data_IF_378386467490
#
_entry.id   IF_378386467490
#
_cell.length_a   1.000
_cell.length_b   1.000
_cell.length_c   1.000
_cell.angle_alpha   90.00
_cell.angle_beta   90.00
_cell.angle_gamma   90.00
#
_symmetry.space_group_name_H-M   'P 1'
#
loop_
_entity.id
_entity.type
_entity.pdbx_description
1 polymer ?
#
# COMPACT_ATOMS: atom_id res chain seq x y z
N UNK A 1 -15.58 44.85 0.74
CA UNK A 1 -15.24 44.07 -0.24
C UNK A 1 -14.64 43.20 0.14
N UNK A 2 -15.85 42.10 -0.01
CA UNK A 2 -16.43 40.33 0.30
C UNK A 2 -15.86 40.06 -0.97
N UNK A 3 -14.42 39.58 -1.20
CA UNK A 3 -14.35 38.53 -2.34
C UNK A 3 -15.06 37.07 -2.10
N UNK A 4 -16.21 36.88 -2.31
CA UNK A 4 -16.12 35.41 -2.12
C UNK A 4 -15.59 34.86 -2.82
N UNK A 5 -14.15 34.10 -2.82
CA UNK A 5 -13.88 32.93 -3.37
C UNK A 5 -14.46 32.00 -3.39
N UNK A 6 -14.95 31.67 -4.48
CA UNK A 6 -15.78 30.39 -5.25
C UNK A 6 -14.94 29.47 -4.91
N UNK A 7 -15.49 28.32 -4.29
CA UNK A 7 -15.01 27.02 -4.34
C UNK A 7 -14.70 26.45 -5.82
N UNK A 8 -13.02 25.61 -5.86
CA UNK A 8 -12.99 25.39 -7.27
C UNK A 8 -13.97 24.34 -7.63
N UNK A 9 -14.99 24.72 -8.21
CA UNK A 9 -15.50 24.01 -9.24
C UNK A 9 -15.11 22.77 -10.03
N UNK A 10 -14.96 21.58 -9.39
CA UNK A 10 -14.49 20.57 -10.02
C UNK A 10 -15.27 20.48 -11.30
N UNK A 11 -14.37 20.21 -12.65
CA UNK A 11 -14.83 20.01 -13.69
C UNK A 11 -16.47 18.85 -14.01
N UNK A 12 -16.97 19.16 -14.39
CA UNK A 12 -18.05 18.15 -14.75
C UNK A 12 -17.61 16.37 -15.24
N UNK A 13 -18.13 15.45 -14.15
CA UNK A 13 -17.63 14.31 -15.11
C UNK A 13 -16.15 13.83 -13.87
N UNK A 14 -15.01 14.85 -13.85
CA UNK A 14 -14.20 14.51 -13.24
C UNK A 14 -14.04 13.47 -11.73
N UNK A 15 -14.99 14.22 -11.06
CA UNK A 15 -15.31 12.78 -9.99
C UNK A 15 -16.24 11.51 -10.73
N UNK A 16 -17.16 11.62 -11.23
CA UNK A 16 -16.93 9.95 -11.90
C UNK A 16 -16.16 9.49 -12.37
N UNK A 17 -15.23 9.90 -13.01
CA UNK A 17 -14.09 9.64 -13.63
C UNK A 17 -12.92 8.94 -12.45
N UNK A 18 -13.22 9.83 -11.37
CA UNK A 18 -11.94 9.73 -10.14
C UNK A 18 -12.81 8.54 -9.19
N UNK A 19 -14.24 8.23 -9.37
CA UNK A 19 -14.59 7.02 -8.54
C UNK A 19 -14.61 6.00 -9.40
N UNK A 20 -15.02 5.80 -10.86
CA UNK A 20 -14.08 4.59 -11.85
C UNK A 20 -13.17 4.24 -11.47
N UNK A 21 -12.18 5.01 -11.43
CA UNK A 21 -10.84 4.96 -11.24
C UNK A 21 -10.24 4.18 -9.55
N UNK A 22 -11.39 4.57 -8.54
CA UNK A 22 -10.96 3.98 -7.46
C UNK A 22 -11.87 2.49 -7.33
N UNK A 23 -12.41 1.77 -8.01
CA UNK A 23 -13.03 0.53 -8.29
C UNK A 23 -11.96 -0.62 -8.43
N UNK A 24 -10.85 0.08 -8.95
CA UNK A 24 -10.22 -1.29 -9.19
C UNK A 24 -9.22 -1.23 -8.18
N UNK A 25 -8.96 0.65 -7.64
CA UNK A 25 -8.08 -0.08 -6.46
C UNK A 25 -8.31 -0.24 -5.10
N UNK A 26 -9.30 -0.08 -4.96
CA UNK A 26 -10.28 -1.28 -4.10
C UNK A 26 -10.15 -2.54 -4.02
N UNK A 27 -10.56 -3.20 -4.98
CA UNK A 27 -10.35 -4.45 -5.90
C UNK A 27 -8.29 -5.28 -5.54
N UNK A 28 -7.49 -4.00 -6.03
CA UNK A 28 -6.48 -4.56 -5.59
C UNK A 28 -5.74 -4.37 -4.24
N UNK A 29 -6.45 -3.20 -3.67
CA UNK A 29 -6.71 -3.41 -2.00
C UNK A 29 -7.07 -4.82 -1.62
N UNK A 30 -8.30 -5.16 -1.74
CA UNK A 30 -8.90 -6.21 -1.20
C UNK A 30 -7.56 -7.97 -1.75
N UNK A 31 -7.22 -7.74 -2.60
CA UNK A 31 -5.98 -8.63 -2.83
C UNK A 31 -4.91 -8.93 -2.19
N UNK A 32 -4.39 -7.11 -1.57
CA UNK A 32 -3.37 -7.07 -0.87
C UNK A 32 -3.50 -7.37 0.56
N UNK A 33 -4.78 -7.36 1.01
CA UNK A 33 -5.35 -7.83 2.37
C UNK A 33 -5.58 -9.25 2.55
N UNK A 34 -6.05 -10.40 1.85
CA UNK A 34 -5.79 -11.33 1.49
C UNK A 34 -4.19 -11.91 1.37
N UNK A 35 -3.33 -11.04 0.76
CA UNK A 35 -2.08 -11.92 0.84
C UNK A 35 -1.14 -11.31 2.10
N UNK A 36 -1.44 -10.59 2.79
CA UNK A 36 -1.31 -10.04 4.08
C UNK A 36 -1.51 -11.22 5.12
N UNK A 37 -3.03 -11.29 5.12
CA UNK A 37 -3.39 -12.42 5.85
C UNK A 37 -3.09 -13.74 5.83
N UNK A 38 -2.82 -13.84 4.33
CA UNK A 38 -1.94 -15.15 3.61
C UNK A 38 -0.12 -15.53 4.78
N UNK A 39 0.16 -14.25 4.32
CA UNK A 39 1.85 -14.04 5.16
C UNK A 39 1.91 -12.79 5.24
N UNK A 40 1.59 -12.48 6.63
CA UNK A 40 2.01 -11.34 7.64
C UNK A 40 3.31 -10.43 6.91
N UNK A 41 4.23 -11.12 6.79
CA UNK A 41 5.62 -10.47 6.40
C UNK A 41 5.51 -10.34 5.25
N UNK A 42 5.10 -10.20 4.17
CA UNK A 42 5.13 -10.08 2.41
C UNK A 42 5.43 -8.65 2.32
N UNK A 43 6.96 -7.93 2.81
CA UNK A 43 7.50 -7.09 2.24
C UNK A 43 7.04 -6.23 0.72
N UNK A 44 6.81 -7.02 0.06
CA UNK A 44 6.16 -6.92 -1.61
C UNK A 44 4.53 -6.25 -1.00
N UNK A 45 3.95 -7.10 -0.16
CA UNK A 45 2.13 -6.74 0.27
C UNK A 45 2.88 -5.17 0.67
N UNK A 46 3.04 -5.06 1.95
CA UNK A 46 3.33 -3.88 2.45
C UNK A 46 3.40 -2.56 1.60
N UNK A 47 4.97 -2.68 0.46
CA UNK A 47 5.42 -2.03 -0.23
C UNK A 47 3.80 -1.26 -1.02
N UNK A 48 3.88 -2.09 -2.09
CA UNK A 48 2.45 -2.05 -2.78
C UNK A 48 1.17 -1.24 -1.69
N UNK A 49 1.27 -1.91 -0.83
CA UNK A 49 -0.25 -0.96 0.07
C UNK A 49 0.37 0.34 0.45
N UNK A 50 1.53 0.65 0.56
CA UNK A 50 2.10 1.57 1.26
C UNK A 50 2.08 2.64 0.05
N UNK A 51 2.14 2.36 -1.14
CA UNK A 51 2.10 2.90 -2.81
C UNK A 51 0.45 3.22 -2.76
N UNK A 52 -0.59 2.37 -2.81
CA UNK A 52 -1.81 2.34 -2.76
C UNK A 52 -1.75 3.82 -2.31
N UNK A 53 -1.75 3.28 -0.64
CA UNK A 53 -2.84 4.43 0.07
C UNK A 53 -1.98 6.10 -0.15
N UNK A 54 -0.62 6.49 -0.50
CA UNK A 54 0.08 7.71 -0.74
C UNK A 54 -0.55 7.98 -2.12
N UNK A 55 -1.41 7.15 -2.85
CA UNK A 55 -2.09 7.54 -4.21
C UNK A 55 -3.54 8.41 -3.47
N UNK A 56 -3.60 7.81 -3.13
CA UNK A 56 -5.48 7.69 -2.22
C UNK A 56 -5.13 9.08 -1.33
N UNK A 57 -4.09 8.97 -0.47
CA UNK A 57 -3.76 10.47 0.51
C UNK A 57 -3.51 11.93 -1.01
N UNK A 58 -2.56 11.09 -1.50
CA UNK A 58 -2.66 12.53 -2.80
C UNK A 58 -3.83 13.13 -3.67
N UNK A 59 -3.95 12.44 -4.09
CA UNK A 59 -5.54 12.71 -4.93
C UNK A 59 -7.05 12.78 -4.20
N UNK A 60 -7.34 11.83 -3.67
CA UNK A 60 -8.83 12.25 -2.58
C UNK A 60 -8.49 13.75 -2.40
N UNK A 61 -7.69 14.51 -1.71
CA UNK A 61 -7.74 15.77 -1.06
C UNK A 61 -7.86 16.73 -2.54
N UNK A 62 -7.62 16.40 -3.68
CA UNK A 62 -8.33 17.45 -4.62
C UNK A 62 -9.29 17.35 -5.13
N UNK A 63 -10.15 16.18 -4.65
CA UNK A 63 -11.59 15.88 -5.26
C UNK A 63 -12.20 16.24 -4.60
N UNK A 64 -11.72 16.72 -3.25
CA UNK A 64 -12.66 17.59 -1.72
C UNK A 64 -13.24 16.26 -1.14
N UNK A 65 -12.77 14.96 -1.08
CA UNK A 65 -12.63 13.67 0.38
C UNK A 65 -11.56 14.19 1.22
N UNK A 66 -11.80 14.98 2.13
CA UNK A 66 -10.79 15.65 2.99
C UNK A 66 -10.67 14.09 4.26
N UNK A 67 -11.91 13.74 4.28
CA UNK A 67 -11.54 12.54 5.12
C UNK A 67 -11.38 11.23 4.83
N UNK A 68 -11.17 11.23 3.46
CA UNK A 68 -10.88 9.89 2.94
C UNK A 68 -9.44 10.14 2.53
N UNK A 69 -8.68 10.91 2.55
CA UNK A 69 -7.39 11.85 1.98
C UNK A 69 -6.54 11.47 3.89
N UNK A 70 -7.60 12.37 4.47
CA UNK A 70 -6.77 11.40 6.18
C UNK A 70 -6.79 10.28 6.62
N UNK A 71 -7.64 9.43 6.28
CA UNK A 71 -8.00 8.00 6.25
C UNK A 71 -6.46 7.42 5.65
N UNK A 72 -6.19 7.03 4.33
CA UNK A 72 -5.37 7.23 3.57
C UNK A 72 -3.91 7.60 4.23
N UNK A 73 -3.42 9.07 4.56
CA UNK A 73 -2.80 9.35 5.16
C UNK A 73 -2.06 8.34 6.43
N UNK A 74 -3.30 8.11 7.12
CA UNK A 74 -3.17 7.58 8.62
C UNK A 74 -2.78 5.91 8.14
N UNK A 75 -3.13 5.38 7.40
CA UNK A 75 -3.30 3.85 7.15
C UNK A 75 -1.39 3.71 6.19
N UNK A 76 -1.50 4.89 5.73
CA UNK A 76 0.01 4.94 4.80
C UNK A 76 1.44 4.89 5.97
N UNK A 77 1.02 5.72 7.12
CA UNK A 77 1.88 5.84 8.10
C UNK A 77 1.94 4.48 8.85
N UNK A 78 1.06 4.05 9.28
CA UNK A 78 0.93 2.47 9.75
C UNK A 78 1.48 1.44 9.12
N UNK A 79 1.59 1.56 7.70
CA UNK A 79 2.10 0.31 7.09
C UNK A 79 3.75 1.06 6.69
N UNK A 80 4.03 2.09 6.86
CA UNK A 80 5.60 2.50 6.58
C UNK A 80 6.03 1.86 7.92
N UNK A 81 5.47 1.47 9.54
CA UNK A 81 5.57 1.21 10.90
C UNK A 81 5.77 -0.53 10.38
N UNK A 82 5.22 -0.75 9.74
CA UNK A 82 5.24 -2.51 9.78
C UNK A 82 6.24 -2.95 8.60
N UNK A 83 6.59 -1.82 7.94
CA UNK A 83 7.87 -2.05 6.73
C UNK A 83 9.11 -1.73 7.80
N UNK A 84 9.13 -1.25 8.96
CA UNK A 84 10.25 -0.91 9.77
C UNK A 84 10.42 -2.35 10.38
N UNK A 85 9.44 -2.27 10.84
CA UNK A 85 9.27 -3.85 12.00
C UNK A 85 8.36 -5.13 11.40
N UNK A 86 8.61 -5.56 10.24
CA UNK A 86 8.02 -6.34 9.60
C UNK A 86 8.10 -7.85 10.66
N UNK A 87 8.24 -8.06 11.50
CA UNK A 87 8.45 -9.47 12.32
C UNK A 87 7.51 -8.90 13.70
N UNK A 88 6.72 -8.13 13.58
CA UNK A 88 5.48 -7.85 14.90
C UNK A 88 4.71 -9.03 14.98
N UNK A 89 4.37 -10.02 16.08
CA UNK A 89 3.71 -10.83 15.80
C UNK A 89 2.13 -10.11 16.23
N UNK A 90 2.28 -9.29 17.23
CA UNK A 90 0.97 -8.70 17.68
C UNK A 90 -0.45 -8.21 16.76
N UNK A 91 0.48 -7.68 15.71
CA UNK A 91 -0.59 -7.20 14.52
C UNK A 91 -1.03 -7.97 13.32
N UNK A 92 -2.77 -8.26 13.53
CA UNK A 92 -3.24 -8.56 12.20
C UNK A 92 -3.40 -7.83 11.22
N UNK A 93 -2.00 -7.39 10.42
CA UNK A 93 -2.21 -6.52 9.22
C UNK A 93 -3.01 -6.92 8.53
N UNK A 94 -3.85 -8.30 7.73
CA UNK A 94 -4.30 -8.59 6.94
C UNK A 94 -5.81 -8.02 7.16
N UNK A 95 -6.52 -8.36 8.89
CA UNK A 95 -7.40 -7.70 9.57
C UNK A 95 -7.79 -6.09 9.35
N UNK A 96 -6.74 -6.10 9.77
CA UNK A 96 -6.43 -3.91 9.50
C UNK A 96 -6.88 -3.36 8.01
N UNK A 97 -5.90 -4.41 6.89
CA UNK A 97 -6.27 -3.85 5.96
C UNK A 97 -7.35 -3.92 5.51
N UNK A 98 -8.27 -4.98 5.56
CA UNK A 98 -9.74 -5.40 5.02
C UNK A 98 -10.64 -4.24 5.42
N UNK A 99 -10.45 -4.26 6.90
CA UNK A 99 -10.84 -2.85 7.23
C UNK A 99 -10.87 -1.46 7.08
N UNK A 100 -9.67 -1.10 6.48
CA UNK A 100 -9.47 0.19 5.88
C UNK A 100 -10.34 -0.05 4.27
N UNK A 101 -10.04 -0.99 3.82
CA UNK A 101 -10.81 -1.01 2.52
C UNK A 101 -12.38 -1.05 2.48
N UNK A 102 -12.79 -1.52 3.66
CA UNK A 102 -14.23 -1.47 4.06
C UNK A 102 -14.94 0.04 4.12
N UNK A 103 -13.78 0.61 4.99
CA UNK A 103 -14.07 2.07 5.35
C UNK A 103 -14.25 3.05 4.08
N UNK A 104 -12.78 2.74 3.77
CA UNK A 104 -12.75 3.54 1.99
C UNK A 104 -13.31 3.75 1.24
N UNK A 105 -14.36 2.55 1.26
CA UNK A 105 -15.39 2.13 0.14
C UNK A 105 -16.72 2.71 0.71
N UNK A 106 -17.19 2.77 1.64
CA UNK A 106 -18.41 3.46 2.69
C UNK A 106 -18.23 5.00 2.43
N UNK A 107 -16.67 5.41 2.97
CA UNK A 107 -16.53 7.26 2.53
C UNK A 107 -16.75 7.01 0.72
N UNK A 108 -16.78 6.77 0.08
CA UNK A 108 -16.87 6.88 -1.21
C UNK A 108 -18.21 6.45 -2.07
N UNK A 109 -19.33 5.81 -1.36
CA UNK A 109 -19.85 5.44 -1.73
C UNK A 109 -19.92 4.30 -2.72
N UNK A 110 -18.79 3.67 -2.65
CA UNK A 110 -18.65 2.58 -3.69
C UNK A 110 -18.72 0.88 -2.90
N UNK A 111 -19.69 0.00 -3.67
CA UNK A 111 -19.63 -1.02 -3.43
C UNK A 111 -18.32 -2.07 -3.17
N UNK A 112 -18.00 -2.61 -2.26
CA UNK A 112 -16.82 -3.61 -2.52
C UNK A 112 -17.22 -4.72 -3.04
N UNK A 113 -16.60 -5.78 -3.83
CA UNK A 113 -16.80 -6.60 -4.03
C UNK A 113 -16.69 -7.44 -2.58
N UNK A 114 -17.44 -7.93 -2.02
CA UNK A 114 -17.42 -8.86 -1.33
C UNK A 114 -17.35 -10.07 -1.39
N UNK A 115 -16.53 -10.74 -0.87
CA UNK A 115 -15.79 -12.22 -1.47
C UNK A 115 -16.65 -13.35 -1.19
N UNK A 116 -17.19 -13.29 -2.43
CA UNK A 116 -18.66 -14.82 -1.88
C UNK A 116 -18.06 -15.76 -0.86
N UNK A 117 -18.89 -15.86 -0.09
CA UNK A 117 -18.98 -16.92 1.06
C UNK A 117 -18.43 -18.36 0.18
N UNK A 118 -17.62 -18.76 0.62
CA UNK A 118 -17.27 -20.41 0.32
C UNK A 118 -18.20 -21.37 -0.06
N UNK A 119 -19.05 -21.99 -1.14
CA UNK A 119 -20.03 -22.01 -1.70
C UNK A 119 -19.93 -23.55 -1.07
N UNK A 120 -20.89 -24.20 -0.68
CA UNK A 120 -20.83 -25.70 -0.53
C UNK A 120 -19.62 -26.58 -1.29
N UNK A 121 -18.75 -26.75 -0.09
CA UNK A 121 -18.12 -28.03 -0.67
C UNK A 121 -18.52 -28.77 -1.48
N UNK A 122 -18.26 -28.99 -2.39
CA UNK A 122 -18.85 -30.27 -3.34
C UNK A 122 -18.70 -31.38 -2.64
N UNK A 123 -19.67 -32.37 -2.08
CA UNK A 123 -19.26 -33.97 -1.67
C UNK A 123 -18.15 -34.39 -2.07
N UNK A 124 -17.71 -35.12 -1.49
CA UNK A 124 -16.30 -36.20 -1.63
C UNK A 124 -16.97 -37.05 -2.96
N UNK A 125 -16.78 -37.31 -4.17
CA UNK A 125 -16.95 -37.82 -5.06
C UNK A 125 -16.67 -39.57 -4.47
N UNK A 126 -17.39 -39.99 -3.65
CA UNK A 126 -17.66 -41.30 -3.32
C UNK A 126 -17.02 -42.25 -4.77
N UNK A 127 -15.96 -42.75 -5.08
CA UNK A 127 -16.29 -44.35 -5.62
C UNK A 127 -16.17 -43.49 -7.28
N UNK A 128 -15.81 -43.60 -8.01
CA UNK A 128 -15.68 -43.50 -9.18
C UNK A 128 -14.55 -44.77 -9.35
N UNK A 129 -14.91 -46.12 -9.60
CA UNK A 129 -14.44 -47.43 -9.69
C UNK A 129 -12.90 -46.69 -10.83
N UNK A 130 -11.72 -47.35 -10.48
CA UNK A 130 -10.48 -47.46 -11.85
C UNK A 130 -11.30 -48.16 -12.68
N UNK A 131 -11.64 -47.62 -13.87
CA UNK A 131 -11.74 -47.86 -15.44
C UNK A 131 -10.33 -48.71 -15.82
N UNK A 132 -10.31 -50.12 -16.04
CA UNK A 132 -9.15 -50.89 -16.38
C UNK A 132 -8.54 -49.97 -17.67
N UNK A 133 -7.49 -49.85 -17.73
CA UNK A 133 -5.94 -49.78 -18.75
C UNK A 133 -6.04 -50.18 -19.65
N UNK A 134 -6.74 -49.57 -20.79
CA UNK A 134 -6.47 -50.31 -22.41
C UNK A 134 -5.49 -50.32 -22.80
N UNK A 135 -4.44 -50.97 -22.51
CA UNK A 135 -3.20 -51.01 -23.08
C UNK A 135 -3.00 -50.97 -24.52
N UNK A 136 -1.68 -50.98 -25.54
CA UNK A 136 -1.72 -50.60 -26.38
C UNK A 136 -2.18 -50.44 -27.94
N UNK A 137 -1.13 -49.27 -28.04
CA UNK A 137 -0.87 -49.05 -29.87
C UNK A 137 0.41 -48.75 -29.39
N UNK A 138 1.70 -48.69 -29.78
CA UNK A 138 2.96 -48.17 -30.19
C UNK A 138 3.42 -47.82 -31.29
N UNK A 139 3.21 -46.78 -31.87
CA UNK A 139 3.62 -46.56 -33.35
C UNK A 139 5.59 -46.01 -33.32
N UNK A 140 6.25 -46.20 -34.24
CA UNK A 140 7.63 -46.87 -34.29
C UNK A 140 8.78 -45.14 -34.03
N UNK A 141 9.64 -45.52 -33.21
CA UNK A 141 10.33 -44.34 -33.55
C UNK A 141 11.40 -43.74 -34.86
N UNK A 142 11.08 -42.37 -34.69
CA UNK A 142 12.04 -42.03 -36.06
C UNK A 142 13.17 -41.69 -36.07
N UNK A 143 13.89 -41.55 -37.06
CA UNK A 143 15.53 -41.62 -37.14
C UNK A 143 15.76 -39.85 -37.06
N UNK A 144 17.42 -39.59 -36.98
CA UNK A 144 17.43 -38.62 -36.20
C UNK A 144 18.14 -37.27 -37.03
N UNK A 145 18.35 -36.07 -36.38
CA UNK A 145 19.30 -35.09 -37.04
C UNK A 145 19.09 -34.44 -38.50
N UNK A 146 18.33 -33.19 -38.12
CA UNK A 146 18.93 -31.98 -39.15
C UNK A 146 18.77 -31.02 -38.28
N UNK A 147 20.73 -30.26 -38.08
CA UNK A 147 20.56 -29.03 -37.97
C UNK A 147 20.34 -28.14 -38.82
N UNK A 148 18.88 -27.27 -38.60
CA UNK A 148 18.26 -26.32 -38.56
C UNK A 148 19.02 -25.25 -37.64
N UNK A 149 20.34 -24.51 -38.39
CA UNK A 149 20.83 -23.40 -38.04
C UNK A 149 19.99 -22.10 -37.75
N UNK A 150 19.42 -22.02 -36.58
CA UNK A 150 18.61 -21.11 -36.28
C UNK A 150 19.86 -19.71 -36.14
N UNK A 151 18.82 -18.20 -37.05
CA UNK A 151 19.75 -17.34 -37.17
C UNK A 151 20.39 -16.99 -35.59
N UNK A 152 21.46 -16.41 -35.00
CA UNK A 152 21.72 -16.14 -33.57
C UNK A 152 21.00 -14.45 -34.12
N UNK A 153 19.67 -14.67 -33.43
CA UNK A 153 19.77 -12.98 -32.87
C UNK A 153 20.35 -12.61 -31.68
N UNK A 154 21.04 -11.81 -31.68
CA UNK A 154 22.43 -11.04 -30.61
C UNK A 154 21.34 -10.21 -30.16
N UNK A 155 21.30 -10.24 -28.57
CA UNK A 155 20.40 -9.07 -27.88
C UNK A 155 21.10 -7.96 -27.74
N UNK A 156 20.15 -7.05 -28.16
CA UNK A 156 21.22 -5.73 -28.41
C UNK A 156 21.28 -5.27 -27.03
N UNK A 157 22.42 -4.46 -26.85
CA UNK A 157 22.91 -3.80 -25.66
C UNK A 157 21.74 -2.89 -24.92
N UNK A 158 21.69 -3.33 -23.67
CA UNK A 158 21.36 -2.24 -22.70
C UNK A 158 21.26 -0.59 -22.75
N UNK A 159 20.17 0.35 -22.63
CA UNK A 159 20.48 1.65 -22.89
C UNK A 159 21.35 2.22 -21.60
N UNK A 160 22.56 2.89 -22.20
CA UNK A 160 23.34 3.63 -20.64
C UNK A 160 22.79 4.29 -19.18
N UNK A 161 23.05 3.69 -18.60
CA UNK A 161 22.55 4.04 -16.93
C UNK A 161 22.83 5.20 -17.12
N UNK A 162 21.78 6.63 -17.01
CA UNK A 162 21.84 7.62 -16.55
C UNK A 162 22.88 7.42 -14.98
N UNK A 163 24.10 7.66 -14.79
CA UNK A 163 24.08 8.68 -13.70
C UNK A 163 23.51 9.68 -13.18
N UNK A 164 23.61 9.94 -11.36
CA UNK A 164 23.34 11.22 -11.29
C UNK A 164 24.25 11.79 -10.41
N UNK A 165 25.10 12.36 -11.48
CA UNK A 165 26.04 13.27 -10.92
C UNK A 165 26.17 14.11 -10.15
N UNK A 166 26.40 14.16 -8.66
CA UNK A 166 26.26 14.98 -7.91
C UNK A 166 27.33 15.75 -8.14
N UNK A 167 26.80 17.47 -8.27
CA UNK A 167 27.32 18.90 -7.66
C UNK A 167 26.95 19.67 -7.38
N UNK A 168 26.63 20.34 -6.26
CA UNK A 168 26.01 21.41 -5.86
C UNK A 168 27.18 23.15 -6.17
N UNK A 169 26.57 24.09 -6.48
CA UNK A 169 27.79 25.10 -6.79
C UNK A 169 27.80 25.84 -5.46
N UNK A 170 28.76 25.52 -4.85
CA UNK A 170 29.70 26.28 -3.62
C UNK A 170 29.20 27.64 -4.02
N UNK A 171 29.07 28.48 -2.95
CA UNK A 171 29.14 30.59 -2.92
C UNK A 171 29.54 30.32 -1.34
N UNK A 172 30.98 30.29 -0.59
CA UNK A 172 31.09 30.76 0.20
C UNK A 172 31.80 31.95 -0.21
N UNK A 173 31.86 33.53 -0.01
CA UNK A 173 32.62 34.24 0.94
C UNK A 173 32.48 34.17 2.52
N UNK A 174 33.52 34.00 3.16
CA UNK A 174 33.99 34.89 4.37
C UNK A 174 33.39 35.10 5.50
N UNK A 175 33.43 34.61 6.94
CA UNK A 175 33.99 35.31 7.92
C UNK A 175 33.43 36.21 8.60
N UNK A 176 32.97 36.10 9.50
CA UNK A 176 32.93 37.10 11.32
C UNK A 176 32.73 36.36 12.23
N UNK A 177 33.16 36.55 13.61
CA UNK A 177 33.86 36.03 14.44
C UNK A 177 32.99 35.44 15.85
N UNK A 178 33.29 34.51 16.46
CA UNK A 178 32.38 33.65 17.14
C UNK A 178 32.42 34.65 19.02
N UNK A 179 31.18 34.75 19.14
CA UNK A 179 31.20 35.11 20.67
C UNK A 179 31.71 34.08 21.89
N UNK A 180 31.76 34.52 23.13
CA UNK A 180 32.30 33.42 24.06
C UNK A 180 31.66 32.80 24.85
N UNK A 181 31.55 31.55 24.98
CA UNK A 181 31.02 30.51 26.19
C UNK A 181 30.57 31.42 27.36
N UNK A 182 29.77 31.74 27.37
CA UNK A 182 28.81 32.24 28.84
C UNK A 182 27.45 31.74 29.23
N UNK A 183 27.74 31.04 30.51
CA UNK A 183 26.74 30.58 31.60
C UNK A 183 25.93 29.32 30.98
N UNK A 184 26.20 28.07 31.69
CA UNK A 184 24.88 27.04 31.83
C UNK A 184 23.96 27.86 33.20
N UNK A 185 22.61 27.41 32.79
CA UNK A 185 21.85 28.25 33.57
C UNK A 185 20.94 26.63 34.32
N UNK A 186 21.73 26.31 35.02
CA UNK A 186 21.52 25.28 36.21
C UNK A 186 20.03 26.08 36.95
N UNK A 187 18.61 25.17 36.36
CA UNK A 187 17.68 25.07 36.89
C UNK A 187 16.18 24.27 35.90
N UNK A 188 15.60 23.49 36.89
CA UNK A 188 15.63 22.81 37.83
C UNK A 188 14.83 21.21 37.92
N UNK A 189 15.38 20.54 38.58
CA UNK A 189 14.86 19.01 38.44
C UNK A 189 13.26 19.14 39.03
N UNK A 190 12.05 19.12 37.71
CA UNK A 190 10.96 19.02 38.06
C UNK A 190 9.95 18.59 36.39
N UNK A 191 10.65 17.73 35.79
CA UNK A 191 10.12 17.23 34.51
C UNK A 191 8.68 17.23 34.54
N UNK A 192 7.93 17.91 34.68
CA UNK A 192 6.43 18.10 33.78
C UNK A 192 6.67 17.14 32.20
N UNK A 193 6.06 16.58 32.08
CA UNK A 193 6.18 15.44 30.88
C UNK A 193 5.46 16.55 30.24
N UNK A 194 6.19 16.71 29.12
CA UNK A 194 5.21 17.67 28.10
C UNK A 194 4.03 16.65 27.58
N UNK A 195 2.93 17.18 28.34
CA UNK A 195 1.33 16.58 27.19
C UNK A 195 1.37 17.18 26.17
N UNK A 196 1.75 16.18 25.35
CA UNK A 196 1.29 16.84 23.41
C UNK A 196 0.17 16.52 23.47
N UNK A 197 -1.04 17.91 23.40
CA UNK A 197 -2.03 17.42 23.19
C UNK A 197 -2.58 17.09 21.93
N UNK A 198 -2.54 15.88 22.16
CA UNK A 198 -3.36 14.96 21.31
C UNK A 198 -4.69 15.47 21.42
N UNK A 199 -5.59 16.84 20.38
CA UNK A 199 -6.04 16.83 20.44
C UNK A 199 -7.25 16.15 19.68
N UNK A 200 -8.48 15.95 20.44
CA UNK A 200 -9.45 15.06 20.51
C UNK A 200 -9.71 14.11 19.02
N UNK A 201 -8.86 13.44 18.57
CA UNK A 201 -8.98 12.70 17.30
C UNK A 201 -9.58 11.42 17.50
N UNK A 202 -11.13 11.27 17.30
CA UNK A 202 -11.98 10.61 17.54
C UNK A 202 -11.85 9.62 16.49
N UNK A 203 -11.04 9.69 15.21
CA UNK A 203 -10.83 8.68 14.62
C UNK A 203 -9.76 7.55 15.10
N UNK A 204 -8.79 8.26 15.77
CA UNK A 204 -7.42 7.43 16.45
C UNK A 204 -8.68 6.87 17.81
N UNK A 205 -9.09 7.79 18.42
CA UNK A 205 -9.33 6.96 19.45
C UNK A 205 -10.46 5.70 19.60
N UNK A 206 -11.09 6.13 18.27
CA UNK A 206 -12.06 4.37 17.46
C UNK A 206 -10.93 3.42 17.01
N UNK A 207 -9.64 3.35 16.55
CA UNK A 207 -8.85 3.10 16.07
C UNK A 207 -8.32 2.06 17.42
N UNK A 208 -7.40 2.90 18.35
CA UNK A 208 -7.15 2.15 19.66
C UNK A 208 -8.61 1.71 20.40
N UNK A 209 -9.35 1.82 20.91
CA UNK A 209 -11.04 1.23 21.28
C UNK A 209 -10.89 -0.40 20.37
N UNK A 210 -11.18 -0.27 18.96
CA UNK A 210 -11.22 -1.47 18.28
C UNK A 210 -9.83 -2.60 18.41
N UNK A 211 -8.83 -1.89 18.72
CA UNK A 211 -7.61 -2.63 18.76
C UNK A 211 -7.62 -3.54 20.15
N UNK A 212 -8.26 -2.63 21.22
CA UNK A 212 -8.49 -3.31 22.87
C UNK A 212 -9.33 -4.19 23.21
N UNK A 213 -10.39 -4.29 22.10
CA UNK A 213 -11.37 -5.05 22.05
C UNK A 213 -11.92 -6.20 21.44
N UNK A 214 -10.67 -6.57 20.51
CA UNK A 214 -10.04 -7.68 20.39
C UNK A 214 -9.22 -8.63 20.30
N UNK A 215 -9.01 -8.30 21.84
CA UNK A 215 -8.26 -9.28 22.49
C UNK A 215 -9.15 -10.72 23.34
#
# INVERSE_FOLDING_TARGET
>A
MTGHATPPELPPGLLEEYLAGMRPVLVALVGLAERLAAARNDLAALEALRRETHKIHGSAGSFGFMEVSRLAAGMEATVKDWISWPGDPEVDRGSLTRWFVARLAEMLGLEVPRPAPPGPRPPPRAGVPPRPSQATTRPPPSPPLQRARGPKVTPAPPPPRATPKAEPPARSPAAAPSPPPAAVPTAPAGAVPEIVFVEDDAALAELLAYGLSTR
#
